data_IF_511426314342
#
_entry.id   IF_511426314342
#
_cell.length_a   1.000
_cell.length_b   1.000
_cell.length_c   1.000
_cell.angle_alpha   90.00
_cell.angle_beta   90.00
_cell.angle_gamma   90.00
#
_symmetry.space_group_name_H-M   'P 1'
#
loop_
_entity.id
_entity.type
_entity.pdbx_description
1 polymer ?
#
# COMPACT_ATOMS: atom_id res chain seq x y z
N UNK A 1 -57.41 43.74 2.91
CA UNK A 1 -56.48 43.57 3.01
C UNK A 1 -55.61 43.60 1.62
N UNK A 2 -55.06 44.11 1.24
CA UNK A 2 -54.14 44.87 -0.04
C UNK A 2 -53.92 43.76 -1.06
N UNK A 3 -54.10 44.14 -2.47
CA UNK A 3 -53.32 43.83 -3.35
C UNK A 3 -52.75 44.89 -4.42
N UNK A 4 -51.39 44.64 -4.69
CA UNK A 4 -50.51 44.96 -5.80
C UNK A 4 -50.61 46.10 -6.65
N UNK A 5 -50.11 46.29 -7.73
CA UNK A 5 -49.27 47.19 -8.83
C UNK A 5 -48.26 48.23 -8.49
N UNK A 6 -48.25 48.85 -10.05
CA UNK A 6 -46.61 49.96 -9.68
C UNK A 6 -45.92 49.78 -9.59
N UNK A 7 -44.51 50.37 -10.38
CA UNK A 7 -44.10 50.36 -11.51
C UNK A 7 -43.27 51.96 -11.49
N UNK A 8 -42.11 51.85 -12.30
CA UNK A 8 -40.85 52.90 -12.10
C UNK A 8 -40.99 54.18 -13.13
N UNK A 9 -40.72 55.30 -12.34
CA UNK A 9 -40.58 56.31 -13.06
C UNK A 9 -39.34 57.38 -12.11
N UNK A 10 -38.68 58.61 -12.59
CA UNK A 10 -38.22 59.29 -13.68
C UNK A 10 -36.97 60.09 -13.36
N UNK A 11 -36.24 59.65 -14.81
CA UNK A 11 -35.53 60.90 -15.15
C UNK A 11 -34.99 62.42 -14.75
N UNK A 12 -33.24 62.46 -15.06
CA UNK A 12 -33.02 63.88 -15.68
C UNK A 12 -31.60 63.86 -16.61
N UNK A 13 -31.59 63.46 -17.72
CA UNK A 13 -31.81 64.40 -18.51
C UNK A 13 -30.04 65.43 -18.74
N UNK A 14 -29.67 65.10 -19.64
CA UNK A 14 -28.30 66.30 -19.93
C UNK A 14 -27.53 65.36 -21.05
N UNK A 15 -26.83 65.89 -22.32
CA UNK A 15 -26.55 65.17 -23.23
C UNK A 15 -25.96 66.22 -24.06
N UNK A 16 -24.29 66.75 -24.02
CA UNK A 16 -23.68 67.23 -25.45
C UNK A 16 -22.50 66.74 -25.58
N UNK A 17 -21.95 66.97 -26.64
CA UNK A 17 -20.68 66.39 -27.32
C UNK A 17 -19.99 67.17 -27.02
N UNK A 18 -18.20 66.95 -27.16
CA UNK A 18 -17.01 66.89 -28.46
C UNK A 18 -15.72 66.43 -27.96
N UNK A 19 -14.97 66.14 -28.27
CA UNK A 19 -13.80 65.49 -28.87
C UNK A 19 -12.76 66.79 -28.44
N UNK A 20 -11.17 66.50 -28.07
CA UNK A 20 -10.19 65.80 -28.31
C UNK A 20 -9.49 65.84 -26.92
N UNK A 21 -8.45 65.06 -27.14
CA UNK A 21 -6.90 64.53 -27.97
C UNK A 21 -6.21 63.02 -27.48
N UNK A 22 -5.57 62.46 -27.91
CA UNK A 22 -4.42 62.04 -27.50
C UNK A 22 -3.13 62.32 -27.40
N UNK A 23 -2.55 61.75 -25.96
CA UNK A 23 -0.86 61.84 -26.11
C UNK A 23 -0.64 61.61 -24.73
N UNK A 24 0.93 61.33 -24.46
CA UNK A 24 1.17 61.34 -22.92
C UNK A 24 0.81 59.76 -22.50
N UNK A 25 0.74 58.99 -22.22
CA UNK A 25 1.83 57.63 -21.54
C UNK A 25 2.51 56.85 -21.60
N UNK A 26 3.47 57.41 -20.32
CA UNK A 26 5.06 56.96 -20.51
C UNK A 26 5.46 56.68 -19.09
N UNK A 27 5.95 55.19 -18.72
CA UNK A 27 6.75 55.24 -17.54
C UNK A 27 5.64 54.74 -16.23
N UNK A 28 6.32 53.51 -15.16
CA UNK A 28 5.73 52.66 -14.56
C UNK A 28 5.72 51.61 -15.33
N UNK A 29 6.46 49.94 -14.37
CA UNK A 29 6.99 49.82 -13.47
C UNK A 29 6.14 49.23 -12.93
N UNK A 30 5.67 48.13 -11.92
CA UNK A 30 6.43 47.06 -11.52
C UNK A 30 6.42 45.72 -12.06
N UNK A 31 7.14 44.95 -12.36
CA UNK A 31 7.32 43.31 -12.21
C UNK A 31 6.82 42.70 -11.44
N UNK A 32 5.60 41.88 -11.20
CA UNK A 32 4.56 41.43 -10.39
C UNK A 32 5.73 39.95 -10.01
N UNK A 33 6.14 39.58 -8.49
CA UNK A 33 6.78 38.83 -8.60
C UNK A 33 6.00 37.49 -8.25
N UNK A 34 5.75 36.64 -8.84
CA UNK A 34 4.61 35.22 -8.57
C UNK A 34 5.61 34.40 -7.63
N UNK A 35 5.32 34.82 -5.68
CA UNK A 35 5.70 33.72 -5.29
C UNK A 35 4.83 32.33 -5.70
N UNK A 36 6.12 31.23 -6.18
CA UNK A 36 5.24 30.30 -6.09
C UNK A 36 5.19 29.79 -4.67
N UNK A 37 4.13 29.48 -4.11
CA UNK A 37 3.46 28.57 -3.18
C UNK A 37 4.12 27.22 -3.50
N UNK A 38 5.17 26.84 -2.77
CA UNK A 38 5.48 25.35 -2.74
C UNK A 38 4.55 25.13 -2.02
N UNK A 39 3.89 23.80 -2.68
CA UNK A 39 2.85 23.07 -2.18
C UNK A 39 3.73 21.92 -1.32
N UNK A 40 4.41 22.20 -0.36
CA UNK A 40 5.10 21.46 0.88
C UNK A 40 3.87 20.25 0.77
N UNK A 41 3.81 19.33 0.17
CA UNK A 41 3.02 17.91 0.04
C UNK A 41 3.80 17.61 1.60
N UNK A 42 2.53 17.35 2.91
CA UNK A 42 2.84 16.44 4.15
C UNK A 42 3.26 15.49 3.97
N UNK A 43 4.93 15.39 3.81
CA UNK A 43 5.29 13.94 3.47
C UNK A 43 4.86 12.83 4.05
N UNK A 44 4.18 11.90 3.53
CA UNK A 44 3.38 10.76 4.32
C UNK A 44 3.96 10.18 4.95
N UNK A 45 4.09 10.21 6.21
CA UNK A 45 4.88 9.58 7.37
C UNK A 45 3.99 7.91 7.39
N UNK A 46 5.29 6.92 6.81
CA UNK A 46 4.43 5.60 6.64
C UNK A 46 4.11 5.02 8.04
N UNK A 47 3.38 4.41 7.66
CA UNK A 47 2.76 3.61 9.56
C UNK A 47 3.75 2.62 10.04
N UNK A 48 4.54 3.00 10.92
CA UNK A 48 5.35 2.66 11.31
C UNK A 48 5.31 1.21 11.80
N UNK A 49 6.07 -0.22 11.44
CA UNK A 49 6.19 -1.56 11.93
C UNK A 49 6.84 -1.92 12.28
N UNK A 50 7.26 -2.24 13.52
CA UNK A 50 7.98 -2.99 14.45
C UNK A 50 8.25 -4.38 14.53
N UNK A 51 8.84 -5.13 14.29
CA UNK A 51 9.12 -6.97 14.25
C UNK A 51 9.33 -7.14 15.40
N UNK A 52 9.64 -7.83 16.09
CA UNK A 52 9.83 -8.33 17.65
C UNK A 52 10.41 -10.19 16.96
N UNK A 53 10.82 -11.08 17.83
CA UNK A 53 11.07 -12.29 17.93
C UNK A 53 11.20 -12.85 19.07
N UNK A 54 10.53 -13.87 19.58
CA UNK A 54 11.01 -14.37 20.90
C UNK A 54 10.74 -16.17 20.73
N UNK A 55 10.13 -16.76 21.77
CA UNK A 55 9.58 -17.99 21.61
C UNK A 55 8.60 -18.48 22.19
N UNK A 56 7.33 -19.40 21.88
CA UNK A 56 6.22 -19.91 22.64
C UNK A 56 6.86 -21.12 23.03
N UNK A 57 6.87 -21.86 24.29
CA UNK A 57 7.49 -23.00 24.43
C UNK A 57 8.95 -23.01 23.74
N UNK A 58 9.15 -24.94 23.18
CA UNK A 58 10.32 -24.65 21.82
C UNK A 58 9.78 -24.12 20.60
N UNK A 59 8.79 -23.24 20.51
CA UNK A 59 8.61 -23.07 18.91
C UNK A 59 8.91 -21.20 18.75
N UNK A 60 9.37 -20.91 17.89
CA UNK A 60 10.42 -19.54 17.78
C UNK A 60 8.92 -19.01 16.69
N UNK A 61 8.73 -18.11 17.51
CA UNK A 61 7.96 -16.88 16.61
C UNK A 61 7.66 -15.60 16.43
N UNK A 62 7.35 -14.78 15.72
CA UNK A 62 7.53 -13.45 15.07
C UNK A 62 6.11 -12.66 15.18
N UNK A 63 6.46 -11.66 16.43
CA UNK A 63 5.31 -10.94 15.83
C UNK A 63 5.44 -9.01 15.42
N UNK A 64 5.12 -8.86 14.26
CA UNK A 64 4.70 -7.67 13.91
C UNK A 64 4.08 -6.84 14.38
N UNK A 65 3.93 -5.66 14.43
CA UNK A 65 3.73 -4.53 15.29
C UNK A 65 3.16 -3.27 14.48
N UNK A 66 1.90 -2.94 13.36
CA UNK A 66 1.54 -1.21 12.43
C UNK A 66 1.05 -0.27 13.08
N UNK A 67 1.19 0.53 13.74
CA UNK A 67 0.74 1.65 14.01
C UNK A 67 0.25 1.90 13.26
N UNK A 68 -1.38 1.76 12.92
CA UNK A 68 -2.13 2.45 11.62
C UNK A 68 -2.67 4.13 12.35
N UNK A 69 -2.45 4.95 12.02
CA UNK A 69 -2.86 6.19 12.15
C UNK A 69 -4.67 6.41 11.59
N UNK A 70 -5.03 5.84 11.00
CA UNK A 70 -6.37 6.16 10.58
C UNK A 70 -7.43 5.49 11.88
N UNK A 71 -8.34 5.86 11.54
CA UNK A 71 -9.57 5.74 12.76
C UNK A 71 -9.30 5.98 14.05
N UNK A 72 -8.21 6.41 14.67
CA UNK A 72 -8.27 7.79 15.81
C UNK A 72 -7.06 6.55 16.50
N UNK A 73 -6.17 5.85 15.26
CA UNK A 73 -4.65 5.37 16.02
C UNK A 73 -4.99 3.98 16.58
N UNK A 74 -4.24 2.63 16.30
CA UNK A 74 -3.91 1.38 16.72
C UNK A 74 -3.27 0.81 16.10
N UNK A 75 -3.21 -0.60 17.08
CA UNK A 75 -2.03 -1.24 16.35
C UNK A 75 -2.54 -2.18 15.60
N UNK A 76 -2.17 -2.92 14.44
CA UNK A 76 -2.07 -3.86 13.68
C UNK A 76 -1.19 -5.11 13.37
N UNK A 77 -1.19 -5.40 12.85
CA UNK A 77 -0.09 -6.55 11.94
C UNK A 77 -0.13 -7.86 11.71
N UNK A 78 0.98 -8.80 12.04
CA UNK A 78 0.76 -10.04 11.92
C UNK A 78 1.22 -11.10 13.03
N UNK A 79 0.87 -12.15 13.95
CA UNK A 79 1.64 -13.06 14.42
C UNK A 79 2.36 -14.06 13.31
N UNK A 80 3.22 -14.81 13.95
CA UNK A 80 4.06 -15.71 13.05
C UNK A 80 3.80 -16.96 13.68
N UNK A 81 4.36 -18.11 13.47
CA UNK A 81 5.29 -19.38 14.28
C UNK A 81 5.42 -20.48 13.26
N UNK A 82 7.11 -20.44 13.64
CA UNK A 82 7.38 -21.46 13.00
C UNK A 82 7.02 -23.39 12.65
N UNK A 83 5.75 -23.14 13.70
CA UNK A 83 5.12 -24.65 13.26
C UNK A 83 4.26 -24.53 12.29
N UNK A 84 3.22 -23.25 12.00
CA UNK A 84 1.94 -23.22 11.12
C UNK A 84 2.90 -22.48 10.02
N UNK A 85 3.76 -21.57 10.32
CA UNK A 85 4.33 -20.83 9.32
C UNK A 85 3.37 -20.37 8.03
N UNK A 86 2.13 -19.72 8.82
CA UNK A 86 0.63 -18.89 8.35
C UNK A 86 1.40 -17.25 8.72
N UNK A 87 2.00 -16.60 8.34
CA UNK A 87 1.46 -15.38 8.89
C UNK A 87 -0.51 -14.70 9.25
N UNK A 88 -0.37 -14.88 10.57
CA UNK A 88 -2.15 -14.62 10.83
C UNK A 88 -1.85 -12.98 11.17
N UNK A 89 -3.36 -12.19 11.06
CA UNK A 89 -3.25 -11.38 10.76
C UNK A 89 -4.13 -10.42 12.42
N UNK A 90 -3.34 -9.82 13.48
CA UNK A 90 -4.02 -9.11 13.99
C UNK A 90 -5.13 -8.15 13.84
N UNK A 91 -5.95 -8.33 14.90
CA UNK A 91 -6.92 -7.53 15.13
C UNK A 91 -6.65 -5.45 15.13
N UNK A 92 -7.32 -4.77 14.59
CA UNK A 92 -6.91 -3.34 15.11
C UNK A 92 -7.61 -2.78 16.36
N UNK A 93 -6.31 -2.99 17.00
CA UNK A 93 -6.80 -2.69 18.47
C UNK A 93 -6.04 -1.53 18.69
N UNK A 94 -6.96 -0.60 19.37
CA UNK A 94 -6.90 0.95 19.95
C UNK A 94 -5.85 0.49 20.89
N UNK A 95 -4.45 1.35 21.12
CA UNK A 95 -3.58 1.07 22.48
C UNK A 95 -3.11 2.73 22.95
N UNK A 96 -2.48 2.56 24.35
CA UNK A 96 -2.10 3.58 24.55
C UNK A 96 -0.52 3.78 25.24
N UNK A 97 0.26 4.24 24.87
CA UNK A 97 1.67 3.81 25.42
C UNK A 97 1.90 3.83 27.19
N UNK A 98 2.01 2.61 27.67
CA UNK A 98 2.55 1.76 29.19
C UNK A 98 1.26 1.57 29.73
N UNK A 99 0.19 1.10 28.77
CA UNK A 99 -1.23 0.67 29.34
C UNK A 99 -0.61 -0.82 29.30
N UNK A 100 -1.69 -1.76 29.32
CA UNK A 100 -1.70 -3.12 28.60
C UNK A 100 -2.29 -2.92 27.09
N UNK A 101 -1.53 -3.56 25.94
CA UNK A 101 -2.20 -3.95 25.17
C UNK A 101 -2.24 -5.85 24.57
N UNK A 102 -3.52 -5.60 24.98
CA UNK A 102 -4.48 -6.70 24.52
C UNK A 102 -4.93 -7.12 22.99
N UNK A 103 -4.48 -8.18 22.35
CA UNK A 103 -4.45 -7.97 20.73
C UNK A 103 -4.51 -9.51 20.12
N UNK A 104 -5.71 -9.29 19.51
CA UNK A 104 -6.47 -10.34 19.24
C UNK A 104 -5.45 -10.97 18.07
N UNK A 105 -5.55 -12.74 17.62
CA UNK A 105 -5.34 -12.99 16.80
C UNK A 105 -6.21 -14.00 15.79
N UNK A 106 -6.44 -13.31 14.48
CA UNK A 106 -7.49 -13.75 13.54
C UNK A 106 -7.32 -14.55 12.73
N UNK A 107 -7.23 -15.53 13.50
CA UNK A 107 -7.05 -17.30 12.75
C UNK A 107 -8.57 -17.24 12.14
N UNK A 108 -9.55 -16.62 13.07
CA UNK A 108 -11.01 -16.92 11.73
C UNK A 108 -11.34 -15.16 12.23
N UNK A 109 -12.00 -14.43 11.30
CA UNK A 109 -12.61 -13.19 10.89
C UNK A 109 -13.67 -12.99 12.33
N UNK A 110 -14.24 -14.04 12.88
CA UNK A 110 -15.50 -13.63 13.75
C UNK A 110 -15.26 -14.54 14.78
N UNK A 111 -14.64 -15.23 15.43
CA UNK A 111 -13.98 -16.01 16.38
C UNK A 111 -12.48 -16.22 16.54
N UNK A 112 -11.80 -15.47 16.86
CA UNK A 112 -10.56 -15.63 17.17
C UNK A 112 -9.94 -16.81 18.52
N UNK A 113 -8.95 -17.43 18.12
CA UNK A 113 -8.49 -18.63 18.33
C UNK A 113 -7.60 -18.28 19.56
N UNK A 114 -6.96 -16.87 19.28
CA UNK A 114 -5.96 -16.70 20.75
C UNK A 114 -6.13 -14.74 20.44
N UNK A 115 -5.05 -14.63 21.81
CA UNK A 115 -4.50 -13.44 21.75
C UNK A 115 -3.07 -13.15 22.52
N UNK A 116 -2.55 -12.00 22.27
CA UNK A 116 -1.18 -11.28 23.08
C UNK A 116 -1.72 -10.33 24.02
N UNK A 117 -1.91 -10.85 24.93
CA UNK A 117 -1.40 -9.64 26.23
C UNK A 117 -0.20 -9.32 25.90
N UNK A 118 0.54 -7.66 26.02
CA UNK A 118 1.08 -7.23 26.40
C UNK A 118 1.74 -5.98 27.60
N UNK A 119 2.55 -6.11 28.52
CA UNK A 119 2.00 -5.10 29.61
C UNK A 119 3.40 -4.39 29.13
N UNK A 120 2.74 -3.26 29.84
CA UNK A 120 3.16 -1.50 29.42
C UNK A 120 3.91 -1.04 28.30
N UNK A 121 2.71 -2.08 27.18
CA UNK A 121 3.27 -2.13 26.20
C UNK A 121 3.49 0.14 25.50
N UNK A 122 4.86 -0.02 25.06
CA UNK A 122 5.08 1.27 23.68
C UNK A 122 5.75 0.86 22.85
N UNK A 123 5.28 1.67 21.49
CA UNK A 123 5.32 1.89 20.52
C UNK A 123 6.92 1.70 20.40
N UNK A 124 6.94 0.59 19.60
CA UNK A 124 8.31 0.80 18.72
C UNK A 124 9.71 0.49 20.13
N UNK A 125 9.31 -0.32 21.49
CA UNK A 125 10.28 -0.66 22.27
C UNK A 125 11.13 -1.48 22.10
N UNK A 126 12.63 -1.84 23.04
CA UNK A 126 13.49 -2.40 22.72
C UNK A 126 12.86 -4.15 22.75
N UNK A 127 12.22 -4.49 24.15
CA UNK A 127 11.97 -5.59 24.35
C UNK A 127 10.06 -5.52 24.54
N UNK A 128 9.53 -6.70 24.58
CA UNK A 128 7.89 -6.78 25.16
C UNK A 128 8.11 -7.93 25.75
N UNK A 129 7.18 -7.58 27.48
CA UNK A 129 6.75 -8.91 27.82
C UNK A 129 5.16 -8.95 27.95
N UNK A 130 5.05 -10.12 28.40
CA UNK A 130 3.63 -10.35 28.71
C UNK A 130 3.12 -12.26 28.15
N UNK A 131 1.86 -12.15 28.25
CA UNK A 131 1.33 -13.91 27.63
C UNK A 131 0.56 -14.28 26.30
N UNK A 132 0.76 -14.94 25.89
CA UNK A 132 0.12 -15.84 24.78
C UNK A 132 -1.24 -16.41 25.46
N UNK A 133 -2.24 -16.20 24.75
CA UNK A 133 -3.76 -16.50 25.47
C UNK A 133 -4.04 -17.25 24.71
N UNK A 134 -4.43 -18.56 24.82
CA UNK A 134 -5.67 -19.55 24.16
C UNK A 134 -7.10 -19.29 24.54
N UNK A 135 -7.62 -18.45 24.08
CA UNK A 135 -9.22 -18.45 24.00
C UNK A 135 -10.29 -19.08 23.63
N UNK A 136 -9.75 -20.14 23.21
CA UNK A 136 -10.50 -21.66 23.73
C UNK A 136 -10.33 -22.20 25.35
N UNK A 137 -9.37 -22.37 25.30
CA UNK A 137 -9.06 -22.89 26.86
C UNK A 137 -9.08 -21.91 27.90
N UNK A 138 -8.83 -21.18 28.00
CA UNK A 138 -8.21 -19.80 28.99
C UNK A 138 -6.39 -20.48 29.47
N UNK A 139 -6.17 -21.01 28.57
CA UNK A 139 -4.95 -20.84 28.55
C UNK A 139 -3.99 -20.17 28.49
N UNK A 140 -2.77 -20.09 29.21
CA UNK A 140 -1.96 -18.74 28.93
C UNK A 140 -0.23 -19.33 29.30
N UNK A 141 0.89 -18.25 28.56
CA UNK A 141 2.00 -18.87 28.51
C UNK A 141 2.65 -17.64 28.28
N UNK A 142 3.62 -17.45 29.21
CA UNK A 142 4.59 -16.21 29.21
C UNK A 142 5.50 -16.33 27.94
N UNK A 143 5.18 -14.94 27.64
CA UNK A 143 6.17 -14.54 26.28
C UNK A 143 6.92 -13.43 26.47
N UNK A 144 7.87 -13.62 25.91
CA UNK A 144 8.96 -12.45 25.69
C UNK A 144 9.51 -12.30 24.50
N UNK A 145 9.08 -10.84 24.00
CA UNK A 145 9.97 -10.68 22.58
C UNK A 145 11.04 -9.74 22.72
N UNK A 146 11.74 -9.78 22.07
CA UNK A 146 12.77 -8.75 21.50
C UNK A 146 12.87 -8.19 19.94
N UNK A 147 13.15 -6.21 20.04
CA UNK A 147 12.73 -6.18 18.73
C UNK A 147 14.03 -6.80 17.63
N UNK A 148 13.50 -7.09 16.47
CA UNK A 148 14.02 -7.13 15.43
C UNK A 148 14.81 -6.25 14.78
N UNK A 149 13.84 -5.54 14.12
CA UNK A 149 13.57 -4.29 13.08
C UNK A 149 12.37 -3.62 13.70
N UNK A 150 12.66 -1.98 13.09
CA UNK A 150 11.87 -1.18 13.12
C UNK A 150 11.63 -0.55 11.83
N UNK A 151 10.59 -1.23 10.80
CA UNK A 151 10.41 -0.22 9.13
C UNK A 151 9.57 1.11 9.32
N UNK A 152 9.94 1.93 9.22
CA UNK A 152 9.70 3.47 8.92
C UNK A 152 9.45 3.24 10.80
N UNK A 153 9.24 5.14 10.86
CA UNK A 153 10.18 5.92 11.72
C UNK A 153 10.29 7.41 10.96
N UNK A 154 10.98 8.30 11.26
CA UNK A 154 11.53 9.62 11.16
C UNK A 154 12.65 8.84 9.57
N UNK A 155 12.41 10.50 8.84
CA UNK A 155 13.26 10.18 7.46
C UNK A 155 15.21 10.59 8.11
N UNK A 156 15.26 10.55 9.09
CA UNK A 156 17.00 10.06 9.86
C UNK A 156 17.13 9.06 10.21
N UNK A 157 16.41 7.81 10.59
CA UNK A 157 16.04 6.49 10.62
C UNK A 157 16.59 5.69 9.45
N UNK A 158 17.65 5.18 9.34
CA UNK A 158 17.49 4.33 8.50
C UNK A 158 17.38 2.59 8.89
N UNK A 159 16.96 1.92 8.35
CA UNK A 159 16.66 0.49 8.22
C UNK A 159 17.27 -0.43 7.26
N UNK A 160 17.21 -2.05 7.57
CA UNK A 160 17.88 -2.46 6.67
C UNK A 160 17.98 -3.86 7.17
N UNK A 161 16.91 -4.72 6.85
CA UNK A 161 16.53 -6.20 7.50
C UNK A 161 15.23 -6.78 6.77
N UNK A 162 14.99 -8.24 7.26
CA UNK A 162 14.06 -9.00 6.50
C UNK A 162 12.34 -8.54 7.33
N UNK A 163 11.52 -8.36 5.98
CA UNK A 163 9.56 -8.01 6.81
C UNK A 163 9.23 -9.29 5.83
N UNK A 164 8.32 -10.27 6.37
CA UNK A 164 7.53 -11.14 6.20
C UNK A 164 5.89 -10.42 5.88
N UNK A 165 5.60 -11.29 4.60
CA UNK A 165 4.64 -10.48 3.57
C UNK A 165 3.91 -10.99 4.20
N UNK A 166 2.27 -10.53 4.45
CA UNK A 166 0.99 -11.39 4.87
C UNK A 166 0.20 -12.07 3.83
N UNK A 167 0.19 -12.92 3.76
CA UNK A 167 -0.50 -13.44 2.53
C UNK A 167 -0.96 -15.14 3.21
N UNK A 168 -2.28 -15.23 2.76
CA UNK A 168 -2.82 -16.87 2.97
C UNK A 168 -2.28 -17.65 2.09
N UNK A 169 -1.34 -18.72 1.80
CA UNK A 169 -1.05 -19.21 0.85
C UNK A 169 -1.15 -20.86 1.42
N UNK A 170 -1.62 -21.82 0.64
CA UNK A 170 -1.01 -23.28 1.03
C UNK A 170 0.28 -23.74 1.07
N UNK A 171 1.18 -23.34 0.31
CA UNK A 171 2.48 -23.82 0.08
C UNK A 171 3.74 -23.28 0.40
N UNK A 172 3.41 -21.69 0.34
CA UNK A 172 4.36 -20.86 0.64
C UNK A 172 4.29 -19.36 1.20
N UNK A 173 5.40 -19.26 1.66
CA UNK A 173 5.28 -17.80 2.45
C UNK A 173 6.54 -17.10 2.13
N UNK A 174 6.24 -15.28 2.42
CA UNK A 174 7.33 -14.93 1.60
C UNK A 174 7.63 -13.69 2.68
N UNK A 175 9.33 -13.49 2.35
CA UNK A 175 9.88 -12.23 3.12
C UNK A 175 10.69 -11.57 1.95
N UNK A 176 10.43 -10.08 2.40
CA UNK A 176 11.01 -9.20 1.70
C UNK A 176 12.53 -8.49 2.19
N UNK A 177 13.78 -8.49 1.96
CA UNK A 177 14.76 -7.60 2.00
C UNK A 177 14.28 -6.12 1.86
N UNK A 178 14.07 -5.29 2.89
CA UNK A 178 13.60 -4.07 2.91
C UNK A 178 15.09 -3.43 3.85
N UNK A 179 15.16 -2.05 3.12
CA UNK A 179 15.86 -0.75 3.58
C UNK A 179 15.44 0.48 2.97
N UNK A 180 16.20 1.37 3.75
CA UNK A 180 16.18 2.89 3.66
C UNK A 180 17.80 3.45 4.01
N UNK A 181 18.38 4.65 3.85
CA UNK A 181 19.29 4.97 4.32
C UNK A 181 19.36 6.33 4.68
N UNK A 182 19.78 6.65 5.57
CA UNK A 182 19.03 8.28 6.30
C UNK A 182 19.00 9.30 5.64
N UNK A 183 18.27 9.74 5.39
CA UNK A 183 17.82 11.12 4.52
C UNK A 183 17.50 10.34 3.09
N UNK A 184 16.93 8.55 2.91
CA UNK A 184 16.02 8.80 1.85
C UNK A 184 14.80 8.86 1.99
N UNK A 185 13.60 9.66 1.47
CA UNK A 185 12.84 9.76 1.12
C UNK A 185 11.78 8.67 0.94
N UNK A 186 12.12 7.71 0.95
CA UNK A 186 11.54 6.45 0.01
C UNK A 186 12.26 5.45 0.82
N UNK A 187 11.94 4.15 1.34
CA UNK A 187 12.52 2.90 0.92
C UNK A 187 12.66 2.09 0.39
N UNK A 188 13.41 1.21 -0.17
CA UNK A 188 13.32 -0.05 -1.15
C UNK A 188 13.26 -0.95 -0.41
N UNK A 189 12.68 -2.21 -1.38
CA UNK A 189 13.07 -4.16 -1.44
C UNK A 189 14.36 -3.86 -2.52
N UNK A 190 15.10 -5.04 -2.12
CA UNK A 190 16.23 -5.38 -3.19
C UNK A 190 16.19 -6.73 -3.53
N UNK A 191 15.41 -7.85 -2.40
CA UNK A 191 15.17 -9.20 -2.73
C UNK A 191 13.89 -9.48 -1.86
N UNK A 192 13.51 -10.26 -2.70
CA UNK A 192 12.19 -10.86 -1.94
C UNK A 192 12.50 -12.91 -2.30
N UNK A 193 11.87 -13.07 -1.22
CA UNK A 193 12.24 -15.02 -1.07
C UNK A 193 10.90 -15.35 -0.71
N UNK A 194 10.80 -16.42 -1.57
CA UNK A 194 9.97 -17.56 -1.50
C UNK A 194 9.93 -18.72 -0.84
N UNK A 195 9.52 -18.84 0.48
CA UNK A 195 9.79 -20.28 1.34
C UNK A 195 8.74 -20.87 1.70
N UNK A 196 9.40 -22.22 1.70
CA UNK A 196 8.21 -23.34 1.15
C UNK A 196 7.72 -23.73 3.03
N UNK A 197 6.32 -23.04 3.22
CA UNK A 197 5.09 -23.42 4.20
C UNK A 197 5.67 -25.04 4.71
N UNK A 198 5.71 -25.94 4.14
CA UNK A 198 5.95 -27.41 4.27
C UNK A 198 7.18 -27.66 5.32
N UNK A 199 8.16 -26.81 4.48
CA UNK A 199 9.61 -27.40 5.09
C UNK A 199 10.68 -25.81 5.65
N UNK A 200 10.05 -24.83 5.85
CA UNK A 200 10.77 -23.38 5.83
C UNK A 200 11.62 -23.06 5.08
N UNK A 201 12.23 -24.07 3.96
CA UNK A 201 13.25 -23.84 3.34
C UNK A 201 12.99 -22.70 1.98
N UNK A 202 14.02 -21.67 1.87
CA UNK A 202 13.95 -21.21 0.40
C UNK A 202 13.68 -21.94 -1.03
N UNK A 203 12.70 -21.58 -1.36
CA UNK A 203 12.44 -22.11 -2.96
C UNK A 203 12.98 -21.75 -4.23
N UNK A 204 13.19 -20.14 -4.25
CA UNK A 204 13.68 -19.61 -5.13
C UNK A 204 13.63 -17.75 -4.48
N UNK A 205 14.46 -16.97 -4.96
CA UNK A 205 15.22 -15.89 -4.52
C UNK A 205 14.80 -14.78 -5.60
N UNK A 206 14.40 -14.34 -5.64
CA UNK A 206 14.42 -12.84 -7.11
C UNK A 206 15.47 -11.01 -6.13
N UNK A 207 16.39 -11.64 -6.76
CA UNK A 207 16.94 -10.04 -6.36
C UNK A 207 16.41 -8.81 -7.52
N UNK A 208 16.52 -7.95 -6.89
CA UNK A 208 15.98 -6.62 -8.63
C UNK A 208 15.96 -4.60 -7.49
N UNK A 209 15.17 -4.34 -7.35
CA UNK A 209 15.06 -2.99 -7.33
C UNK A 209 13.74 -2.45 -7.17
N UNK A 210 12.43 -2.29 -6.22
CA UNK A 210 11.08 -1.89 -6.05
C UNK A 210 11.45 -1.23 -4.73
N UNK A 211 9.49 -0.31 -4.69
CA UNK A 211 9.41 0.39 -3.65
C UNK A 211 8.97 -0.14 -2.85
N UNK A 212 9.26 0.01 -1.68
CA UNK A 212 8.63 -0.54 0.12
C UNK A 212 7.40 0.47 0.18
N UNK A 213 6.37 -0.19 0.34
CA UNK A 213 4.78 0.18 0.38
C UNK A 213 5.30 1.05 1.70
N UNK A 214 4.30 2.42 1.54
CA UNK A 214 4.29 3.38 2.59
C UNK A 214 3.38 2.99 3.94
N UNK A 215 2.28 1.81 3.92
CA UNK A 215 1.60 1.43 5.14
C UNK A 215 1.71 -0.21 5.46
N UNK A 216 2.17 -0.18 6.75
CA UNK A 216 2.44 -1.16 7.50
C UNK A 216 3.39 -2.13 6.65
N UNK A 217 2.84 -3.83 6.74
CA UNK A 217 3.74 -4.54 6.25
C UNK A 217 3.08 -5.44 4.89
N UNK A 218 2.53 -4.19 3.77
CA UNK A 218 2.17 -5.32 2.91
C UNK A 218 3.14 -4.69 1.57
N UNK A 219 4.01 -4.99 1.38
CA UNK A 219 4.90 -3.99 -0.02
C UNK A 219 4.53 -5.45 -0.96
N UNK A 220 4.40 -6.60 -1.08
CA UNK A 220 3.71 -7.31 -2.06
C UNK A 220 1.99 -7.12 -2.18
N UNK A 221 1.92 -7.25 -3.18
CA UNK A 221 0.55 -7.24 -3.70
C UNK A 221 0.29 -8.59 -3.96
N UNK A 222 -0.84 -9.31 -3.51
CA UNK A 222 -1.35 -11.16 -3.76
C UNK A 222 -2.56 -10.89 -4.38
N UNK A 223 -2.87 -12.04 -5.26
CA UNK A 223 -3.85 -12.73 -6.12
C UNK A 223 -3.53 -13.83 -6.53
N UNK A 224 -4.81 -14.50 -7.07
CA UNK A 224 -4.49 -15.61 -8.12
C UNK A 224 -4.95 -15.09 -9.26
N UNK A 225 -3.73 -14.73 -10.42
CA UNK A 225 -3.79 -14.22 -11.78
C UNK A 225 -4.51 -14.77 -12.53
N UNK A 226 -4.23 -16.49 -13.02
CA UNK A 226 -4.23 -17.20 -13.77
C UNK A 226 -5.78 -17.99 -13.46
N UNK A 227 -5.61 -18.07 -12.63
CA UNK A 227 -6.48 -18.84 -11.49
C UNK A 227 -5.81 -20.40 -11.63
N UNK A 228 -4.62 -20.88 -11.34
CA UNK A 228 -4.24 -22.07 -10.72
C UNK A 228 -4.40 -22.44 -9.46
N UNK A 229 -5.05 -21.28 -8.67
CA UNK A 229 -5.13 -21.76 -7.28
C UNK A 229 -4.22 -21.69 -6.27
N UNK A 230 -2.81 -21.16 -6.74
CA UNK A 230 -1.59 -20.92 -6.14
C UNK A 230 -1.62 -18.88 -6.19
N UNK A 231 -1.15 -18.78 -5.07
CA UNK A 231 -0.78 -17.26 -4.95
C UNK A 231 -0.05 -16.61 -5.94
N UNK A 232 0.26 -15.83 -6.76
CA UNK A 232 0.95 -14.75 -7.51
C UNK A 232 1.50 -13.81 -6.69
N UNK A 233 2.04 -13.01 -7.07
CA UNK A 233 2.36 -11.13 -6.35
C UNK A 233 2.37 -10.59 -7.60
N UNK A 234 2.25 -9.36 -7.55
CA UNK A 234 2.75 -7.80 -7.93
C UNK A 234 3.50 -6.98 -6.73
N UNK A 235 4.32 -6.52 -7.13
CA UNK A 235 5.05 -5.41 -6.47
C UNK A 235 5.53 -4.16 -7.11
N UNK A 236 5.68 -2.66 -6.90
CA UNK A 236 5.66 -1.89 -7.72
C UNK A 236 7.34 -1.69 -7.55
N UNK A 237 7.41 -1.43 -8.88
CA UNK A 237 9.53 -1.27 -9.42
C UNK A 237 9.46 -0.25 -8.64
N UNK A 238 10.94 0.43 -8.82
CA UNK A 238 12.09 1.17 -8.35
C UNK A 238 12.21 2.32 -9.66
N UNK A 239 12.33 2.99 -9.76
CA UNK A 239 13.51 3.61 -10.60
C UNK A 239 13.93 5.58 -10.00
N UNK A 240 15.09 5.37 -10.49
CA UNK A 240 16.14 7.10 -9.97
C UNK A 240 15.79 7.92 -10.78
N UNK A 241 15.35 9.11 -11.11
CA UNK A 241 15.25 9.81 -11.98
C UNK A 241 16.66 10.68 -12.18
N UNK A 242 16.96 10.64 -13.30
CA UNK A 242 18.41 11.21 -13.91
C UNK A 242 18.59 12.94 -13.46
N UNK A 243 19.28 13.22 -13.32
CA UNK A 243 19.72 14.76 -12.70
C UNK A 243 18.94 15.25 -11.79
N UNK A 244 18.80 14.52 -10.66
CA UNK A 244 18.23 15.05 -9.61
C UNK A 244 18.38 13.95 -8.42
N UNK A 245 18.32 12.63 -8.99
CA UNK A 245 18.61 11.49 -7.58
C UNK A 245 16.89 11.21 -6.95
N UNK A 246 16.22 11.82 -7.47
CA UNK A 246 14.84 11.09 -6.85
C UNK A 246 14.22 10.00 -7.00
N UNK A 247 14.04 9.47 -6.15
CA UNK A 247 13.31 7.99 -6.29
C UNK A 247 12.19 8.12 -6.43
N UNK A 248 11.51 7.53 -7.31
CA UNK A 248 10.17 7.08 -7.93
C UNK A 248 9.63 5.89 -7.96
N UNK A 249 8.10 5.35 -7.41
CA UNK A 249 7.78 3.80 -7.84
C UNK A 249 7.47 4.12 -9.38
N UNK A 250 7.92 3.47 -10.06
CA UNK A 250 6.95 2.91 -11.49
C UNK A 250 6.24 1.69 -11.40
N UNK A 251 5.34 1.48 -12.72
CA UNK A 251 4.35 0.61 -12.38
C UNK A 251 4.96 -0.84 -12.00
N UNK A 252 3.52 -1.49 -11.36
CA UNK A 252 4.15 -2.87 -11.27
C UNK A 252 4.73 -3.76 -11.87
N UNK A 253 5.60 -4.62 -10.94
CA UNK A 253 5.81 -5.92 -12.05
C UNK A 253 5.18 -7.07 -11.42
N UNK A 254 4.88 -7.74 -12.33
CA UNK A 254 3.98 -9.38 -11.94
C UNK A 254 5.41 -10.63 -11.87
N UNK A 255 4.46 -11.32 -11.18
CA UNK A 255 5.58 -13.00 -11.01
C UNK A 255 4.55 -13.80 -10.76
N UNK A 256 4.25 -14.88 -11.71
CA UNK A 256 3.10 -16.09 -11.76
C UNK A 256 3.78 -17.01 -11.21
N UNK A 257 3.51 -17.82 -10.84
CA UNK A 257 3.61 -18.98 -10.05
C UNK A 257 3.77 -20.11 -11.23
N UNK A 258 4.74 -20.56 -11.37
CA UNK A 258 5.14 -21.64 -13.11
C UNK A 258 5.16 -22.84 -12.57
N UNK A 259 4.18 -23.47 -12.22
CA UNK A 259 3.69 -25.49 -11.94
C UNK A 259 4.79 -26.23 -12.54
N UNK A 260 5.25 -26.11 -13.76
CA UNK A 260 5.96 -26.92 -14.44
C UNK A 260 7.52 -26.78 -14.11
N UNK A 261 7.79 -25.39 -13.46
CA UNK A 261 9.46 -25.33 -13.32
C UNK A 261 9.47 -24.86 -11.97
N UNK A 262 8.27 -25.46 -10.77
CA UNK A 262 8.08 -24.57 -10.08
C UNK A 262 8.74 -23.31 -9.40
N UNK A 263 8.88 -22.50 -10.13
CA UNK A 263 9.16 -20.91 -9.44
C UNK A 263 8.40 -19.86 -10.19
N UNK A 264 7.92 -18.80 -9.29
CA UNK A 264 7.76 -17.56 -10.06
C UNK A 264 8.34 -17.03 -11.06
N UNK A 265 7.91 -16.70 -12.11
CA UNK A 265 8.16 -16.06 -13.35
C UNK A 265 7.44 -14.62 -13.71
N UNK A 266 8.63 -14.18 -14.11
CA UNK A 266 7.98 -12.23 -14.27
C UNK A 266 7.12 -12.54 -16.39
N UNK A 267 5.93 -11.59 -15.49
CA UNK A 267 4.81 -11.54 -16.64
C UNK A 267 5.20 -10.23 -17.42
N UNK A 268 5.78 -9.73 -18.54
CA UNK A 268 6.03 -8.57 -19.12
C UNK A 268 4.77 -8.10 -20.00
N UNK A 269 3.92 -9.07 -20.31
CA UNK A 269 2.82 -8.10 -21.07
C UNK A 269 1.98 -7.40 -20.06
N UNK A 270 1.22 -8.23 -18.89
CA UNK A 270 0.88 -7.58 -17.74
C UNK A 270 1.51 -6.12 -16.94
N UNK A 271 2.81 -6.23 -16.95
CA UNK A 271 3.87 -4.90 -16.79
C UNK A 271 3.17 -3.86 -17.57
N UNK A 272 2.99 -4.12 -19.09
CA UNK A 272 3.03 -3.24 -20.01
C UNK A 272 1.69 -2.82 -19.94
N UNK A 273 0.41 -3.60 -19.62
CA UNK A 273 -0.99 -3.16 -19.50
C UNK A 273 -0.98 -2.37 -18.16
N UNK A 274 -0.31 -2.34 -17.55
CA UNK A 274 0.04 -1.56 -16.05
C UNK A 274 0.76 -0.78 -16.48
N UNK A 275 1.76 -0.33 -17.34
CA UNK A 275 2.12 0.82 -17.94
C UNK A 275 1.12 1.62 -18.60
N UNK A 276 0.63 0.96 -19.94
CA UNK A 276 -0.61 1.90 -20.52
C UNK A 276 -2.43 2.01 -20.02
N UNK A 277 -2.65 1.74 -19.10
CA UNK A 277 -3.46 1.94 -18.15
C UNK A 277 -4.47 1.24 -16.88
N UNK A 278 -5.43 1.28 -16.45
CA UNK A 278 -6.02 0.42 -15.61
C UNK A 278 -6.10 -1.22 -15.95
N UNK A 279 -5.52 -2.21 -14.65
CA UNK A 279 -6.06 -3.14 -14.62
C UNK A 279 -6.59 -3.24 -13.42
N UNK A 280 -7.86 -4.36 -13.76
CA UNK A 280 -8.77 -5.35 -12.49
C UNK A 280 -8.23 -6.50 -13.19
N UNK A 281 -8.44 -7.60 -11.89
CA UNK A 281 -8.31 -9.08 -11.82
C UNK A 281 -9.91 -9.55 -11.11
N UNK A 282 -9.79 -10.38 -12.06
CA UNK A 282 -11.51 -11.35 -11.08
C UNK A 282 -10.92 -12.76 -11.01
N UNK A 283 -12.38 -13.22 -10.75
CA UNK A 283 -11.72 -15.15 -10.25
C UNK A 283 -11.73 -15.61 -11.66
N UNK A 284 -10.80 -16.50 -11.47
CA UNK A 284 -10.49 -17.83 -12.44
C UNK A 284 -9.77 -17.15 -13.37
N UNK A 285 -8.71 -16.59 -13.50
CA UNK A 285 -7.70 -15.92 -14.32
C UNK A 285 -8.36 -14.85 -15.20
N UNK A 286 -9.43 -14.04 -14.89
CA UNK A 286 -10.13 -12.94 -15.69
C UNK A 286 -9.14 -11.42 -14.88
N UNK A 287 -8.99 -10.69 -16.52
CA UNK A 287 -7.90 -9.89 -16.51
C UNK A 287 -9.24 -8.62 -17.32
N UNK A 288 -9.98 -7.44 -16.69
CA UNK A 288 -10.18 -6.55 -17.62
C UNK A 288 -9.08 -5.47 -17.62
N UNK A 289 -8.80 -4.42 -19.15
CA UNK A 289 -7.84 -3.33 -18.93
C UNK A 289 -9.02 -2.89 -19.99
N UNK A 290 -8.34 -1.14 -19.31
CA UNK A 290 -9.14 -0.09 -19.80
C UNK A 290 -7.68 1.09 -19.58
N UNK A 291 -7.24 1.47 -20.87
CA UNK A 291 -6.35 2.79 -20.78
C UNK A 291 -7.20 4.27 -21.15
N UNK A 292 -6.53 5.60 -20.80
CA UNK A 292 -6.79 6.63 -21.28
C UNK A 292 -7.96 6.88 -22.68
N UNK A 293 -7.41 6.20 -23.34
CA UNK A 293 -7.67 6.45 -25.23
C UNK A 293 -9.07 5.49 -25.04
N UNK A 294 -9.81 5.34 -24.31
CA UNK A 294 -10.97 4.05 -23.81
C UNK A 294 -11.98 4.91 -23.36
N UNK A 295 -11.72 6.13 -23.20
CA UNK A 295 -13.02 6.99 -22.23
C UNK A 295 -13.15 8.10 -23.02
N UNK A 296 -14.45 8.64 -23.46
CA UNK A 296 -15.30 9.43 -24.32
C UNK A 296 -15.95 10.09 -23.22
N UNK A 297 -15.42 11.18 -22.82
CA UNK A 297 -16.43 11.70 -21.29
C UNK A 297 -17.36 12.57 -21.99
N UNK A 298 -17.45 12.79 -23.10
CA UNK A 298 -18.65 13.56 -23.60
C UNK A 298 -20.00 12.42 -23.79
N UNK A 299 -19.82 11.15 -24.10
CA UNK A 299 -20.94 10.18 -23.98
C UNK A 299 -20.72 9.49 -22.64
N UNK A 300 -19.76 9.34 -21.76
CA UNK A 300 -19.36 9.13 -20.49
C UNK A 300 -19.24 7.87 -20.45
N UNK A 301 -18.89 7.03 -21.49
CA UNK A 301 -18.54 5.85 -21.77
C UNK A 301 -16.79 5.31 -21.40
N UNK A 302 -16.52 4.02 -21.02
CA UNK A 302 -15.04 4.04 -20.71
C UNK A 302 -15.55 2.51 -21.46
N UNK A 303 -14.56 2.14 -22.44
CA UNK A 303 -14.36 0.91 -23.37
C UNK A 303 -13.09 0.07 -22.12
N UNK A 304 -13.83 -1.28 -21.71
CA UNK A 304 -12.89 -2.33 -21.34
C UNK A 304 -12.94 -3.40 -22.23
N UNK A 305 -11.27 -3.46 -22.28
CA UNK A 305 -11.36 -5.24 -23.02
C UNK A 305 -10.73 -6.30 -22.55
N UNK A 306 -11.53 -7.06 -22.30
CA UNK A 306 -11.39 -8.71 -21.29
C UNK A 306 -10.35 -9.69 -22.09
N UNK A 307 -9.43 -10.12 -20.88
CA UNK A 307 -8.64 -11.13 -21.63
C UNK A 307 -8.32 -12.37 -20.18
N UNK A 308 -7.72 -13.06 -20.13
CA UNK A 308 -8.02 -14.39 -19.14
C UNK A 308 -6.01 -14.48 -19.56
N UNK A 309 -5.58 -14.41 -18.22
CA UNK A 309 -4.22 -14.67 -18.63
C UNK A 309 -4.19 -16.72 -18.04
N UNK A 310 -3.15 -17.26 -18.65
CA UNK A 310 -3.35 -18.70 -19.30
C UNK A 310 -1.89 -19.55 -18.49
N UNK A 311 -0.92 -18.23 -18.32
CA UNK A 311 0.61 -18.99 -18.21
C UNK A 311 1.62 -17.61 -17.76
N UNK A 312 2.22 -17.54 -17.44
CA UNK A 312 3.41 -16.23 -17.01
C UNK A 312 3.71 -15.42 -18.38
N UNK A 313 3.80 -15.92 -19.27
CA UNK A 313 3.93 -16.03 -21.09
C UNK A 313 2.68 -15.33 -21.54
N UNK A 314 1.84 -15.60 -21.21
CA UNK A 314 0.44 -15.55 -22.21
C UNK A 314 -1.10 -15.16 -21.58
N UNK A 315 -1.34 -14.63 -22.33
CA UNK A 315 -2.85 -13.90 -22.36
C UNK A 315 -3.71 -14.37 -23.40
N UNK A 316 -4.94 -14.63 -22.80
CA UNK A 316 -6.05 -14.34 -24.21
C UNK A 316 -6.67 -13.90 -24.54
N UNK A 317 -6.87 -13.23 -25.61
CA UNK A 317 -8.23 -11.78 -25.57
C UNK A 317 -9.19 -12.40 -25.60
N UNK A 318 -10.42 -11.99 -24.90
CA UNK A 318 -11.74 -12.67 -24.66
C UNK A 318 -12.75 -11.68 -25.54
N UNK A 319 -12.98 -10.88 -25.19
CA UNK A 319 -13.89 -9.73 -25.96
C UNK A 319 -13.80 -8.21 -25.48
N UNK A 320 -14.32 -7.46 -26.01
CA UNK A 320 -14.70 -6.03 -25.25
C UNK A 320 -15.56 -5.69 -25.28
N UNK A 321 -16.17 -4.47 -23.77
CA UNK A 321 -17.19 -3.87 -24.13
C UNK A 321 -17.41 -2.48 -22.93
N UNK A 322 -18.42 -1.78 -22.48
CA UNK A 322 -18.52 -0.55 -22.46
C UNK A 322 -19.17 -0.57 -20.95
N UNK A 323 -18.79 0.47 -20.28
CA UNK A 323 -19.04 0.82 -19.12
C UNK A 323 -19.65 2.76 -19.38
N UNK A 324 -20.89 2.69 -18.43
CA UNK A 324 -20.92 4.23 -18.15
C UNK A 324 -20.86 4.79 -17.10
N UNK A 325 -20.51 6.25 -16.91
CA UNK A 325 -20.40 7.10 -15.66
C UNK A 325 -20.96 8.43 -16.18
#
# INVERSE_FOLDING_TARGET
>A
MSQSWASATRTWVGRWRCRPDPRQLLRGLVPALVLGLALSSPGASADPTTTYRGTLGDTPVELALTYDSQYGGGMSGYWFSEAERLPIPLELTPFRQGEELLINIMDNPTLPAAAVSLQSFSEGADSLQGSFIDLRTGGQQPLQLQRVMRFAGSRREAFDGELLQPVQDKDFYFRVHALRHAGEDTGRVDNIRMLSRATGQVVQEVAGQWCLAAIGTRTLGFADFDGDGTVDFQVQGYSVSGQGGGASCAPAQYYLYHSATKAYLRHPLLEQFAVDGTLRFAPGGQMEFSKQDFIDYDKRIRRWDYYRVISPDRLQYLSSGEERF
#
